data_IF_009194329750
#
_entry.id   IF_009194329750
#
_cell.length_a   1.000
_cell.length_b   1.000
_cell.length_c   1.000
_cell.angle_alpha   90.00
_cell.angle_beta   90.00
_cell.angle_gamma   90.00
#
_symmetry.space_group_name_H-M   'P 1'
#
loop_
_entity.id
_entity.type
_entity.pdbx_description
1 polymer ?
#
# COMPACT_ATOMS: atom_id res chain seq x y z
N UNK A 1 -11.87 13.08 -11.14
CA UNK A 1 -11.61 11.48 -11.45
C UNK A 1 -10.19 11.84 -11.23
N UNK A 2 -8.86 11.31 -10.28
CA UNK A 2 -7.98 11.51 -9.92
C UNK A 2 -7.30 10.25 -11.00
N UNK A 3 -6.01 10.67 -11.27
CA UNK A 3 -4.99 9.85 -12.32
C UNK A 3 -4.23 9.45 -11.53
N UNK A 4 -3.51 8.41 -11.43
CA UNK A 4 -2.20 8.07 -11.00
C UNK A 4 -1.79 7.05 -11.98
N UNK A 5 -0.70 7.43 -11.80
CA UNK A 5 0.41 7.02 -13.41
C UNK A 5 1.61 6.11 -13.03
N UNK A 6 1.91 5.01 -14.09
CA UNK A 6 2.95 4.18 -13.69
C UNK A 6 4.20 5.14 -13.17
N UNK A 7 5.40 4.08 -12.50
CA UNK A 7 6.52 5.18 -11.86
C UNK A 7 7.58 5.23 -13.43
N UNK A 8 7.14 4.97 -14.91
CA UNK A 8 8.14 5.37 -15.48
C UNK A 8 7.44 7.12 -15.92
N UNK A 9 6.51 7.57 -15.44
CA UNK A 9 6.17 8.54 -16.08
C UNK A 9 6.82 9.86 -14.73
N UNK A 10 7.56 9.59 -13.74
CA UNK A 10 8.12 10.52 -13.31
C UNK A 10 8.96 11.16 -13.97
N UNK A 11 9.73 10.79 -14.75
CA UNK A 11 10.73 11.41 -15.43
C UNK A 11 10.34 12.24 -16.20
N UNK A 12 9.11 12.09 -17.26
CA UNK A 12 8.69 13.26 -18.14
C UNK A 12 7.72 13.84 -17.23
N UNK A 13 7.18 13.96 -16.01
CA UNK A 13 6.28 14.95 -15.22
C UNK A 13 7.38 15.77 -14.17
N UNK A 14 8.34 15.32 -14.01
CA UNK A 14 9.31 15.84 -13.56
C UNK A 14 10.08 17.23 -14.69
N UNK A 15 10.59 16.50 -15.56
CA UNK A 15 11.11 17.61 -16.76
C UNK A 15 10.31 18.66 -17.32
N UNK A 16 8.96 18.35 -17.33
CA UNK A 16 7.29 18.78 -17.90
C UNK A 16 7.42 19.97 -16.35
N UNK A 17 7.82 19.75 -15.36
CA UNK A 17 7.39 20.57 -14.24
C UNK A 17 6.33 20.24 -13.17
N UNK A 18 5.21 19.28 -14.44
CA UNK A 18 4.49 18.85 -13.26
C UNK A 18 4.33 18.03 -11.77
N UNK A 19 3.27 19.05 -11.62
CA UNK A 19 3.03 18.75 -9.80
C UNK A 19 1.75 17.94 -9.55
N UNK A 20 1.59 17.44 -8.42
CA UNK A 20 -0.13 16.81 -8.09
C UNK A 20 -0.80 17.73 -8.20
N UNK A 21 -2.01 17.73 -8.67
CA UNK A 21 -2.71 17.98 -8.98
C UNK A 21 -3.52 19.05 -9.59
N UNK A 22 -2.00 18.68 -11.57
CA UNK A 22 -2.73 19.71 -12.36
C UNK A 22 -3.66 18.85 -13.12
N UNK A 23 -4.58 19.90 -13.25
CA UNK A 23 -5.71 19.86 -14.16
C UNK A 23 -6.91 20.31 -14.39
N UNK A 24 -8.41 19.86 -13.91
CA UNK A 24 -9.80 20.92 -13.91
C UNK A 24 -10.54 19.75 -13.14
N UNK A 25 -11.75 20.38 -12.58
CA UNK A 25 -12.40 19.56 -11.44
C UNK A 25 -12.92 18.08 -12.17
N UNK A 26 -12.96 17.83 -13.36
CA UNK A 26 -13.24 16.45 -14.00
C UNK A 26 -12.05 15.63 -14.05
N UNK A 27 -10.97 15.89 -14.05
CA UNK A 27 -9.68 15.13 -14.21
C UNK A 27 -8.27 15.72 -13.56
N UNK A 28 -7.68 15.00 -12.54
CA UNK A 28 -6.57 15.65 -11.99
C UNK A 28 -5.62 14.62 -12.22
N UNK A 29 -4.34 14.90 -12.26
CA UNK A 29 -3.11 14.26 -12.59
C UNK A 29 -2.60 14.18 -11.15
N UNK A 30 -2.76 12.94 -10.20
CA UNK A 30 -2.58 13.35 -8.54
C UNK A 30 -1.27 12.94 -8.17
N UNK A 31 -0.79 11.58 -8.67
CA UNK A 31 0.00 10.69 -7.81
C UNK A 31 0.87 9.80 -9.26
N UNK A 32 1.50 8.79 -8.24
CA UNK A 32 1.79 7.91 -9.05
C UNK A 32 1.41 6.53 -8.46
N UNK A 33 1.18 5.58 -9.05
CA UNK A 33 0.52 3.78 -8.17
C UNK A 33 1.58 2.85 -8.49
N UNK A 34 2.03 2.41 -7.20
CA UNK A 34 3.18 1.59 -7.51
C UNK A 34 2.54 0.00 -6.64
N UNK A 35 3.06 -0.96 -7.32
CA UNK A 35 2.92 -2.46 -6.99
C UNK A 35 4.29 -3.17 -6.08
N UNK A 36 4.13 -3.36 -4.87
CA UNK A 36 5.23 -4.11 -3.72
C UNK A 36 5.25 -5.43 -4.16
N UNK A 37 3.62 -5.80 -3.86
CA UNK A 37 3.49 -7.29 -3.97
C UNK A 37 2.51 -7.61 -5.14
N UNK A 38 2.19 -8.98 -5.23
CA UNK A 38 0.71 -9.51 -5.80
C UNK A 38 -0.48 -9.56 -5.46
N UNK A 39 -1.47 -10.34 -5.36
CA UNK A 39 -2.41 -10.84 -4.48
C UNK A 39 -2.75 -12.38 -3.65
N UNK A 40 -3.30 -12.70 -2.78
CA UNK A 40 -3.24 -13.51 -1.74
C UNK A 40 -4.22 -14.68 -2.73
N UNK A 41 -5.14 -14.31 -3.76
CA UNK A 41 -5.73 -15.54 -4.59
C UNK A 41 -4.52 -16.32 -5.30
N UNK A 42 -3.61 -15.63 -6.22
CA UNK A 42 -2.38 -15.92 -7.16
C UNK A 42 -1.27 -16.60 -6.29
N UNK A 43 -1.43 -16.76 -4.70
CA UNK A 43 -0.47 -16.76 -4.32
C UNK A 43 1.27 -15.95 -4.45
N UNK A 44 0.89 -14.55 -4.74
CA UNK A 44 1.93 -13.65 -5.13
C UNK A 44 2.28 -12.49 -4.36
N UNK A 45 0.97 -11.98 -2.99
CA UNK A 45 1.01 -11.59 -2.01
C UNK A 45 2.11 -11.91 -0.97
N UNK A 46 3.08 -11.34 -1.01
CA UNK A 46 4.54 -11.39 0.03
C UNK A 46 4.22 -11.26 1.00
N UNK A 47 4.90 -12.61 1.95
CA UNK A 47 3.98 -13.00 3.30
C UNK A 47 5.33 -12.91 3.99
N UNK A 48 5.29 -12.86 5.57
CA UNK A 48 6.78 -13.40 6.19
C UNK A 48 6.83 -14.51 6.36
N UNK A 49 5.71 -15.94 6.40
CA UNK A 49 5.85 -16.96 6.38
C UNK A 49 5.51 -17.20 5.01
N UNK A 50 5.65 -18.64 4.61
CA UNK A 50 4.88 -19.70 3.38
C UNK A 50 3.30 -19.61 3.73
N UNK A 51 2.52 -19.65 2.36
CA UNK A 51 1.51 -19.64 2.43
C UNK A 51 1.15 -21.41 2.82
N UNK A 52 0.05 -20.86 3.60
CA UNK A 52 -0.47 -22.47 4.80
C UNK A 52 -0.96 -23.58 3.40
N UNK A 53 -1.39 -23.04 2.30
CA UNK A 53 -1.66 -24.12 1.07
C UNK A 53 -0.66 -24.67 0.42
N UNK A 54 0.29 -23.88 0.23
CA UNK A 54 1.76 -23.74 -0.33
C UNK A 54 3.05 -23.55 -0.01
N UNK A 55 3.55 -24.11 1.17
CA UNK A 55 4.74 -24.43 1.50
C UNK A 55 5.83 -23.99 1.22
N UNK A 56 5.79 -24.29 -0.04
CA UNK A 56 6.82 -23.93 -0.93
C UNK A 56 7.16 -22.49 -1.54
N UNK A 57 6.37 -21.53 -1.33
CA UNK A 57 6.21 -20.25 -1.60
C UNK A 57 5.74 -18.87 -0.61
N UNK A 58 6.68 -18.44 -0.23
CA UNK A 58 6.14 -17.06 0.47
C UNK A 58 5.30 -15.54 -0.13
N UNK A 59 5.17 -15.84 -1.57
CA UNK A 59 5.35 -15.16 -2.31
C UNK A 59 6.31 -14.10 -2.95
N UNK A 60 6.04 -12.72 -3.54
CA UNK A 60 7.17 -12.36 -3.87
C UNK A 60 7.15 -10.46 -3.85
N UNK A 61 8.18 -9.57 -3.40
CA UNK A 61 7.71 -8.65 -3.91
C UNK A 61 8.25 -7.98 -5.28
N UNK A 62 7.09 -7.49 -5.88
CA UNK A 62 7.16 -6.79 -7.80
C UNK A 62 8.38 -5.69 -7.60
N UNK A 63 8.52 -5.11 -6.30
CA UNK A 63 9.58 -3.99 -6.43
C UNK A 63 10.18 -3.74 -5.16
N UNK A 64 12.16 -3.55 -5.33
CA UNK A 64 12.75 -3.16 -4.18
C UNK A 64 12.56 -2.02 -3.36
N UNK A 65 12.94 -2.51 -1.74
CA UNK A 65 12.52 -1.12 -1.13
C UNK A 65 13.57 0.19 -1.49
N UNK A 66 14.64 -0.49 -2.38
CA UNK A 66 15.73 0.74 -2.51
C UNK A 66 15.02 2.19 -4.04
N UNK A 67 13.96 0.69 -4.41
CA UNK A 67 13.59 1.57 -5.45
C UNK A 67 12.22 2.18 -5.31
N UNK A 68 11.74 1.40 -4.32
CA UNK A 68 9.98 2.47 -3.78
C UNK A 68 10.54 3.50 -2.81
N UNK A 69 11.89 3.37 -2.26
CA UNK A 69 12.70 4.68 -1.68
C UNK A 69 12.77 5.75 -2.69
N UNK A 70 13.38 5.36 -3.47
CA UNK A 70 13.50 6.61 -4.79
C UNK A 70 12.49 6.87 -5.11
N UNK A 71 11.54 6.31 -5.45
CA UNK A 71 9.94 6.89 -6.05
C UNK A 71 9.13 7.66 -4.92
N UNK A 72 9.56 7.07 -3.95
CA UNK A 72 8.59 8.06 -2.96
C UNK A 72 9.63 9.29 -2.18
N UNK A 73 10.66 9.50 -2.29
CA UNK A 73 11.40 11.02 -2.29
C UNK A 73 11.16 12.03 -3.36
N UNK A 74 11.08 11.19 -4.92
CA UNK A 74 10.88 12.04 -5.81
C UNK A 74 9.28 12.36 -6.16
N UNK A 75 8.41 11.83 -5.64
CA UNK A 75 7.18 11.61 -5.43
C UNK A 75 6.69 13.36 -4.01
N UNK A 76 7.88 13.10 -3.26
CA UNK A 76 7.55 14.10 -1.74
C UNK A 76 8.05 15.78 -2.50
N UNK A 77 8.78 15.27 -3.73
CA UNK A 77 9.79 16.93 -3.94
C UNK A 77 8.44 17.27 -5.19
N UNK A 78 7.99 16.40 -5.91
CA UNK A 78 7.05 16.91 -6.65
C UNK A 78 5.52 17.03 -6.41
N UNK A 79 5.61 17.10 -5.45
CA UNK A 79 4.28 17.37 -4.71
C UNK A 79 3.08 16.11 -4.77
N UNK A 80 3.44 14.81 -5.75
CA UNK A 80 2.80 13.83 -6.18
C UNK A 80 2.56 12.90 -5.07
N UNK A 81 1.66 12.39 -5.06
CA UNK A 81 0.56 11.44 -3.66
C UNK A 81 0.85 10.07 -4.67
N UNK A 82 2.03 9.16 -3.62
CA UNK A 82 2.37 8.32 -3.36
C UNK A 82 0.96 7.16 -3.24
N UNK A 83 0.45 6.14 -3.53
CA UNK A 83 -0.07 5.04 -3.42
C UNK A 83 0.53 3.40 -3.97
N UNK A 84 0.64 3.06 -2.98
CA UNK A 84 1.32 1.69 -3.08
C UNK A 84 0.98 0.67 -2.84
N UNK A 85 0.45 -0.52 -3.63
CA UNK A 85 -0.42 -1.80 -3.28
C UNK A 85 0.68 -2.49 -2.84
N UNK A 86 -0.21 -2.82 -1.69
CA UNK A 86 0.81 -3.82 -0.71
C UNK A 86 -0.57 -4.97 -0.16
N UNK A 87 -0.94 -6.35 -0.42
CA UNK A 87 -1.40 -7.17 0.14
C UNK A 87 -1.00 -8.10 1.35
N UNK A 88 0.29 -8.50 1.04
CA UNK A 88 1.15 -9.50 2.12
C UNK A 88 1.58 -8.16 3.56
N UNK A 89 1.40 -9.53 4.23
CA UNK A 89 1.92 -8.31 5.63
C UNK A 89 3.99 -8.27 5.55
N UNK A 90 4.67 -8.69 4.95
CA UNK A 90 6.13 -8.49 4.54
C UNK A 90 5.79 -7.10 3.62
N UNK A 91 5.49 -7.25 2.38
CA UNK A 91 4.85 -6.34 1.16
C UNK A 91 4.50 -4.71 2.29
N UNK A 92 3.75 -5.31 3.56
CA UNK A 92 3.54 -4.07 4.08
C UNK A 92 4.51 -3.31 5.02
N UNK A 93 5.88 -4.57 5.40
CA UNK A 93 7.18 -3.85 6.40
C UNK A 93 8.01 -2.93 5.09
N UNK A 94 7.94 -3.32 4.14
CA UNK A 94 9.07 -2.47 3.57
C UNK A 94 8.21 -1.40 2.79
N UNK A 95 7.14 -1.27 3.06
CA UNK A 95 6.29 0.08 2.88
C UNK A 95 6.47 0.60 3.75
N UNK A 96 6.43 0.15 5.40
CA UNK A 96 6.26 1.04 6.49
C UNK A 96 7.46 1.57 6.41
N UNK A 97 9.03 0.66 6.32
CA UNK A 97 9.97 1.24 6.08
C UNK A 97 10.59 2.13 5.40
N UNK A 98 9.69 2.30 3.75
CA UNK A 98 10.45 3.25 3.43
C UNK A 98 9.43 4.31 3.76
N UNK A 99 8.13 4.35 4.21
CA UNK A 99 7.77 5.85 4.85
C UNK A 99 8.33 6.50 6.02
N UNK A 100 8.43 5.29 7.06
CA UNK A 100 9.40 5.99 7.98
C UNK A 100 10.44 6.92 7.58
N UNK A 101 11.44 6.02 6.81
CA UNK A 101 12.84 6.84 6.35
C UNK A 101 12.27 7.98 5.31
N UNK A 102 11.39 8.66 4.70
CA UNK A 102 10.73 9.63 4.13
C UNK A 102 10.61 10.64 5.48
N UNK A 103 9.45 9.97 6.20
CA UNK A 103 9.42 10.97 7.53
C UNK A 103 7.89 11.40 7.72
N UNK A 104 7.60 10.81 8.61
CA UNK A 104 5.81 11.55 8.91
C UNK A 104 5.09 12.48 8.51
N UNK A 105 6.25 13.09 8.63
CA UNK A 105 5.30 14.64 8.45
C UNK A 105 4.82 14.75 6.74
N UNK A 106 6.16 14.21 5.98
CA UNK A 106 5.94 13.60 4.33
C UNK A 106 4.98 12.98 4.07
N UNK A 107 4.74 12.29 4.60
CA UNK A 107 3.88 10.88 4.72
C UNK A 107 2.48 11.50 4.58
N UNK A 108 2.04 12.37 5.74
CA UNK A 108 1.09 13.08 6.19
C UNK A 108 0.74 14.31 5.27
N UNK A 109 1.25 15.17 4.80
CA UNK A 109 1.57 16.15 3.83
C UNK A 109 1.19 16.01 2.71
N UNK A 110 1.85 14.97 2.08
CA UNK A 110 1.19 14.66 0.84
C UNK A 110 0.38 13.38 0.75
N UNK A 111 -0.22 12.85 1.63
CA UNK A 111 -1.03 11.77 2.36
C UNK A 111 -0.89 10.91 1.20
N UNK A 112 0.38 10.18 1.40
CA UNK A 112 0.60 8.97 0.98
C UNK A 112 -0.03 7.77 1.45
N UNK A 113 -0.40 6.57 0.49
CA UNK A 113 -1.40 5.79 0.98
C UNK A 113 -0.77 4.16 0.47
N UNK A 114 -1.46 3.40 1.61
CA UNK A 114 -1.43 2.07 1.07
C UNK A 114 -2.83 1.50 0.34
N UNK A 115 -2.87 0.97 -0.78
CA UNK A 115 -3.86 0.28 -1.20
C UNK A 115 -3.81 -1.22 -0.62
N UNK A 116 -4.67 -1.71 -0.45
CA UNK A 116 -5.28 -2.96 0.50
C UNK A 116 -4.91 -2.74 2.04
N UNK A 117 -3.88 -3.08 2.25
CA UNK A 117 -3.35 -3.52 3.74
C UNK A 117 -4.02 -4.40 3.66
N UNK A 118 -3.96 -5.59 3.23
CA UNK A 118 -4.98 -6.85 3.36
C UNK A 118 -4.55 -7.49 4.44
N UNK A 119 -3.16 -7.86 4.81
CA UNK A 119 -2.98 -8.60 5.97
C UNK A 119 -2.07 -7.89 6.68
N UNK A 120 -2.89 -7.44 7.94
CA UNK A 120 -2.06 -6.39 9.04
C UNK A 120 -1.55 -7.06 9.99
N UNK A 121 -0.34 -7.51 10.43
CA UNK A 121 0.06 -7.90 11.67
C UNK A 121 -0.30 -6.94 12.79
N UNK A 122 -0.31 -7.66 14.18
CA UNK A 122 -0.78 -6.53 15.20
C UNK A 122 0.35 -5.61 15.54
N UNK A 123 1.69 -6.13 15.20
CA UNK A 123 2.68 -5.34 15.57
C UNK A 123 3.02 -3.96 14.60
N UNK A 124 2.02 -4.35 13.27
CA UNK A 124 2.49 -3.12 12.28
C UNK A 124 1.53 -1.78 12.90
N UNK A 125 0.34 -1.96 13.60
CA UNK A 125 -0.90 -1.21 13.93
C UNK A 125 -0.40 0.54 14.59
N UNK A 126 1.14 0.17 15.37
CA UNK A 126 1.52 1.51 16.03
C UNK A 126 1.97 2.27 15.34
N UNK A 127 2.87 1.40 13.97
CA UNK A 127 3.45 1.94 12.99
C UNK A 127 2.78 2.37 11.97
N UNK A 128 1.54 2.11 11.50
CA UNK A 128 0.82 2.62 10.55
C UNK A 128 0.15 3.90 11.22
N UNK A 129 -0.27 4.23 12.48
CA UNK A 129 -1.19 5.20 13.73
C UNK A 129 0.23 6.18 13.64
N UNK A 130 1.52 6.19 13.75
CA UNK A 130 2.90 6.80 13.93
C UNK A 130 2.72 8.03 12.69
N UNK A 131 2.66 6.66 11.31
CA UNK A 131 3.04 7.58 9.75
C UNK A 131 1.84 8.16 9.02
N UNK A 132 0.55 8.08 10.07
CA UNK A 132 -0.75 8.75 9.41
C UNK A 132 -0.62 8.62 7.79
N UNK A 133 -0.65 7.47 7.42
CA UNK A 133 -0.55 7.39 5.75
C UNK A 133 -1.90 6.93 5.57
N UNK A 134 -2.78 6.80 4.50
CA UNK A 134 -3.76 6.61 4.52
C UNK A 134 -4.20 5.19 3.80
N UNK A 135 -4.82 4.33 4.86
CA UNK A 135 -4.85 2.70 4.25
C UNK A 135 -5.91 3.43 2.98
N UNK A 136 -5.77 2.92 2.05
CA UNK A 136 -7.23 2.38 1.05
C UNK A 136 -8.10 0.85 0.67
N UNK A 137 -8.92 0.45 1.46
CA UNK A 137 -9.49 -1.17 1.77
C UNK A 137 -10.77 -1.16 0.70
N UNK A 138 -10.94 -2.27 0.75
CA UNK A 138 -12.17 -2.63 -0.05
C UNK A 138 -12.82 -3.75 0.59
N UNK A 139 -14.16 -3.44 1.36
CA UNK A 139 -14.47 -4.09 2.04
C UNK A 139 -15.56 -5.34 1.49
N UNK A 140 -15.53 -5.27 0.28
CA UNK A 140 -16.05 -6.60 -0.51
C UNK A 140 -15.17 -7.62 -0.63
N UNK A 141 -13.94 -7.67 -0.61
CA UNK A 141 -13.12 -8.60 -0.75
C UNK A 141 -12.96 -9.75 0.33
N UNK A 142 -14.27 -9.37 1.64
CA UNK A 142 -14.23 -10.15 3.04
C UNK A 142 -15.68 -11.20 2.09
N UNK A 143 -16.46 -10.77 1.37
CA UNK A 143 -17.13 -11.83 0.72
C UNK A 143 -16.96 -12.33 -0.17
N UNK A 144 -15.74 -11.63 -1.58
CA UNK A 144 -15.38 -12.30 -2.58
C UNK A 144 -13.96 -13.88 -2.54
N UNK A 145 -13.29 -13.14 -1.30
CA UNK A 145 -12.06 -13.85 -0.62
C UNK A 145 -12.29 -15.22 0.47
N UNK A 146 -13.68 -15.98 0.10
CA UNK A 146 -13.61 -16.69 0.88
C UNK A 146 -12.92 -18.27 1.07
N UNK A 147 -12.11 -17.88 0.05
CA UNK A 147 -10.61 -18.97 0.03
C UNK A 147 -9.45 -18.35 1.14
N UNK A 148 -9.58 -16.99 1.45
CA UNK A 148 -8.41 -16.64 2.59
C UNK A 148 -7.87 -17.50 3.56
N UNK A 149 -8.78 -18.13 4.14
CA UNK A 149 -8.30 -19.36 5.73
C UNK A 149 -7.63 -20.25 5.01
N UNK A 150 -7.89 -20.53 3.71
CA UNK A 150 -6.86 -21.86 3.18
C UNK A 150 -5.52 -20.99 2.99
N UNK A 151 -5.35 -20.14 2.38
CA UNK A 151 -4.15 -19.56 2.19
C UNK A 151 -3.03 -19.25 3.28
N UNK A 152 -3.66 -18.48 4.35
CA UNK A 152 -3.17 -17.37 5.59
C UNK A 152 -3.19 -18.99 6.79
N UNK A 153 -4.10 -20.22 6.54
CA UNK A 153 -4.15 -20.86 7.70
C UNK A 153 -5.31 -19.95 9.03
N UNK A 154 -5.78 -20.37 10.04
CA UNK A 154 -6.67 -20.07 11.17
C UNK A 154 -5.84 -18.92 11.72
N UNK A 155 -4.37 -19.05 12.23
CA UNK A 155 -3.98 -17.96 12.91
C UNK A 155 -3.86 -16.48 12.15
N UNK A 156 -3.49 -16.72 10.94
CA UNK A 156 -2.93 -15.48 10.47
C UNK A 156 -4.07 -14.82 9.73
N UNK A 157 -5.39 -15.56 9.24
CA UNK A 157 -6.56 -14.91 8.89
C UNK A 157 -6.89 -13.79 9.68
N UNK A 158 -6.82 -13.62 10.78
CA UNK A 158 -7.24 -12.87 12.18
C UNK A 158 -6.53 -11.53 11.51
N UNK A 159 -5.85 -11.77 10.95
CA UNK A 159 -4.85 -10.35 10.37
C UNK A 159 -5.13 -9.97 9.15
N UNK A 160 -6.38 -10.17 8.47
CA UNK A 160 -7.40 -9.70 6.97
C UNK A 160 -8.46 -9.01 7.54
N UNK A 161 -8.14 -8.03 6.78
CA UNK A 161 -9.10 -6.55 6.46
C UNK A 161 -9.84 -5.90 7.83
N UNK A 162 -9.01 -6.07 8.71
CA UNK A 162 -8.93 -5.31 10.00
C UNK A 162 -9.40 -4.11 10.22
N UNK A 163 -10.34 -3.52 9.60
CA UNK A 163 -10.97 -2.17 9.03
C UNK A 163 -11.20 -2.08 10.81
N UNK A 164 -11.77 -2.26 11.66
CA UNK A 164 -11.92 -2.13 12.91
C UNK A 164 -10.94 -2.09 13.57
N UNK A 165 -9.86 -2.84 13.91
CA UNK A 165 -8.51 -2.26 14.85
C UNK A 165 -8.03 -1.27 14.06
N UNK A 166 -8.18 -1.09 12.45
CA UNK A 166 -7.38 0.26 12.20
C UNK A 166 -8.10 1.41 12.40
N UNK A 167 -9.37 1.76 12.69
CA UNK A 167 -10.41 2.13 12.90
C UNK A 167 -9.82 2.82 14.78
N UNK A 168 -9.61 1.97 15.40
CA UNK A 168 -9.56 2.49 17.00
C UNK A 168 -8.17 2.53 17.25
N UNK A 169 -7.50 2.24 16.27
CA UNK A 169 -6.05 2.71 16.49
C UNK A 169 -5.93 4.45 15.78
N UNK A 170 -6.50 5.45 15.34
CA UNK A 170 -6.91 6.41 14.44
C UNK A 170 -6.02 6.61 13.66
N UNK A 171 -6.25 5.18 12.81
CA UNK A 171 -5.85 5.35 11.55
C UNK A 171 -7.17 5.91 10.62
N UNK A 172 -6.35 6.72 9.33
CA UNK A 172 -6.91 6.93 8.65
C UNK A 172 -7.93 6.03 7.43
N UNK A 173 -8.64 5.61 7.35
CA UNK A 173 -9.05 4.98 5.86
C UNK A 173 -10.05 5.54 4.99
N UNK A 174 -9.52 4.94 4.10
CA UNK A 174 -10.70 5.11 2.59
C UNK A 174 -11.82 4.05 2.12
N UNK A 175 -12.23 3.87 1.79
CA UNK A 175 -13.04 2.71 1.25
C UNK A 175 -12.85 2.68 -0.27
N UNK A 176 -12.62 1.96 -0.95
CA UNK A 176 -13.09 1.37 -2.49
C UNK A 176 -13.47 -0.08 -2.83
N UNK A 177 -13.89 -0.23 -4.07
CA UNK A 177 -14.33 -1.53 -4.68
C UNK A 177 -13.49 -2.29 -5.50
#
# INVERSE_FOLDING_TARGET
MRLYLEPKALDILEHLGIRGGIGDDIIKIQGIKVFADGSLGARTAWLSAPYFDDPSTSGKNVISKAELLNIAKRCSESYLQLAVHAIGDKALDMVLDVFEAIGHDKVNRFRFRIEHASVVRIDQIPRLSNLKAIIVAQPHFIITDWWVTKRLGPERAQWVYRCRSLIDNNIRIALST
#
